data_IF_367537141553
#
_entry.id   IF_367537141553
#
_cell.length_a   1.000
_cell.length_b   1.000
_cell.length_c   1.000
_cell.angle_alpha   90.00
_cell.angle_beta   90.00
_cell.angle_gamma   90.00
#
_symmetry.space_group_name_H-M   'P 1'
#
loop_
_entity.id
_entity.type
_entity.pdbx_description
1 polymer ?
#
# COMPACT_ATOMS: atom_id res chain seq x y z
N UNK A 1 1.13 16.21 -14.52
CA UNK A 1 0.62 16.32 -13.22
C UNK A 1 0.63 15.42 -11.97
N UNK A 2 1.48 15.58 -10.99
CA UNK A 2 1.96 15.03 -9.48
C UNK A 2 1.04 14.50 -8.74
N UNK A 3 0.60 13.39 -8.21
CA UNK A 3 -0.33 13.20 -7.47
C UNK A 3 0.09 11.93 -6.72
N UNK A 4 -0.22 12.04 -5.31
CA UNK A 4 -0.15 10.94 -4.00
C UNK A 4 -1.34 10.25 -3.87
N UNK A 5 -1.02 8.92 -3.82
CA UNK A 5 -2.14 7.87 -3.21
C UNK A 5 -1.90 7.13 -2.21
N UNK A 6 -2.38 7.05 -1.17
CA UNK A 6 -2.32 6.28 0.06
C UNK A 6 -2.87 4.99 -0.15
N UNK A 7 -1.76 3.82 0.29
CA UNK A 7 -2.29 2.53 0.57
C UNK A 7 -2.13 2.28 2.17
N UNK A 8 -3.05 1.32 2.37
CA UNK A 8 -2.78 0.47 3.85
C UNK A 8 -3.22 -1.14 4.03
N UNK A 9 -2.66 -1.69 3.90
CA UNK A 9 -3.04 -2.94 4.54
C UNK A 9 -2.63 -3.29 6.29
N UNK A 10 -3.77 -4.32 6.95
CA UNK A 10 -3.85 -4.37 8.29
C UNK A 10 -3.65 -5.54 8.59
N UNK A 11 -2.17 -6.25 9.11
CA UNK A 11 -1.60 -7.47 9.38
C UNK A 11 -1.79 -7.95 10.71
N UNK A 12 -2.78 -8.59 10.86
CA UNK A 12 -3.40 -9.33 12.05
C UNK A 12 -2.59 -11.02 12.35
N UNK A 13 -1.71 -10.74 13.19
CA UNK A 13 -1.18 -12.19 13.58
C UNK A 13 -1.81 -12.24 15.16
N UNK A 14 -2.71 -13.61 14.78
CA UNK A 14 -2.94 -14.52 16.45
C UNK A 14 -2.37 -15.67 16.31
N UNK A 15 -1.77 -15.65 17.61
CA UNK A 15 -0.74 -16.80 18.06
C UNK A 15 -1.65 -17.91 17.87
N UNK A 16 -3.09 -17.99 18.62
CA UNK A 16 -3.55 -19.27 18.58
C UNK A 16 -3.98 -19.74 17.09
N UNK A 17 -4.12 -19.19 16.41
CA UNK A 17 -4.96 -19.59 14.90
C UNK A 17 -3.42 -19.98 14.09
N UNK A 18 -2.15 -19.25 14.04
CA UNK A 18 -1.20 -19.05 13.54
C UNK A 18 -1.23 -18.89 11.82
N UNK A 19 -2.19 -17.86 12.24
CA UNK A 19 -2.79 -17.63 10.73
C UNK A 19 -2.70 -15.91 10.56
N UNK A 20 -2.06 -15.54 9.45
CA UNK A 20 -1.84 -14.23 9.18
C UNK A 20 -2.63 -13.93 7.81
N UNK A 21 -3.56 -13.07 8.45
CA UNK A 21 -4.55 -12.03 7.20
C UNK A 21 -4.17 -10.85 6.97
N UNK A 22 -3.82 -11.02 5.85
CA UNK A 22 -3.70 -9.37 5.06
C UNK A 22 -3.52 -9.56 3.62
N UNK A 23 -3.83 -8.84 2.66
CA UNK A 23 -3.61 -8.77 1.89
C UNK A 23 -1.90 -7.87 1.51
N UNK A 24 -1.13 -9.19 0.67
CA UNK A 24 0.20 -7.80 0.87
C UNK A 24 -0.23 -6.55 -0.02
N UNK A 25 0.85 -5.62 0.71
CA UNK A 25 -0.28 -4.28 0.31
C UNK A 25 0.92 -3.73 -1.38
N UNK A 26 2.18 -4.48 -1.15
CA UNK A 26 2.87 -4.20 -2.70
C UNK A 26 1.73 -5.25 -4.02
N UNK A 27 0.98 -6.05 -3.50
CA UNK A 27 -0.16 -6.78 -4.53
C UNK A 27 -1.16 -5.79 -4.88
N UNK A 28 -1.46 -4.96 -4.03
CA UNK A 28 -2.81 -3.99 -4.48
C UNK A 28 -1.88 -2.45 -5.05
N UNK A 29 -0.51 -1.87 -4.92
CA UNK A 29 -0.19 -1.21 -5.26
C UNK A 29 0.31 -1.50 -7.20
N UNK A 30 0.85 -2.81 -6.82
CA UNK A 30 0.84 -3.36 -8.36
C UNK A 30 -0.31 -3.51 -9.12
N UNK A 31 -1.48 -4.12 -8.46
CA UNK A 31 -3.18 -3.72 -9.53
C UNK A 31 -3.14 -2.65 -9.85
N UNK A 32 -3.37 -1.57 -8.73
CA UNK A 32 -3.21 -0.36 -8.96
C UNK A 32 -2.17 0.37 -10.31
N UNK A 33 -0.99 0.54 -10.44
CA UNK A 33 -0.38 0.30 -11.40
C UNK A 33 -0.63 -0.29 -12.95
N UNK A 34 -1.06 -1.40 -13.00
CA UNK A 34 -1.52 -2.14 -14.07
C UNK A 34 -3.07 -1.99 -14.13
N UNK A 35 -3.70 -1.10 -13.60
CA UNK A 35 -5.23 -0.66 -14.30
C UNK A 35 -5.16 0.83 -14.20
N UNK A 36 -4.07 1.49 -14.02
CA UNK A 36 -4.02 3.06 -14.77
C UNK A 36 -2.47 3.15 -15.72
N UNK A 37 -2.21 2.42 -16.90
CA UNK A 37 -1.08 2.13 -17.40
C UNK A 37 -0.64 3.61 -18.08
N UNK A 38 -2.00 4.88 -17.96
CA UNK A 38 -1.04 5.78 -18.09
C UNK A 38 -0.63 6.80 -17.07
N UNK A 39 -0.11 6.11 -15.97
CA UNK A 39 0.50 7.09 -14.79
C UNK A 39 1.64 6.31 -14.99
N UNK A 40 2.90 7.49 -14.61
CA UNK A 40 3.76 7.05 -14.55
C UNK A 40 4.62 7.09 -12.88
N UNK A 41 5.17 6.01 -12.72
CA UNK A 41 5.42 5.81 -11.31
C UNK A 41 6.45 6.77 -10.76
N UNK A 42 6.74 7.80 -9.86
CA UNK A 42 7.48 8.48 -9.37
C UNK A 42 8.69 7.38 -8.36
N UNK A 43 7.53 7.62 -7.16
CA UNK A 43 8.16 7.13 -5.93
C UNK A 43 7.12 6.25 -5.43
N UNK A 44 7.45 5.22 -4.28
CA UNK A 44 6.69 4.95 -2.97
C UNK A 44 7.66 4.76 -1.69
N UNK A 45 7.04 5.46 -1.06
CA UNK A 45 7.35 5.46 0.80
C UNK A 45 6.78 4.80 1.11
N UNK A 46 7.26 3.75 2.04
CA UNK A 46 6.56 2.74 3.00
C UNK A 46 6.77 3.34 4.46
N UNK A 47 5.62 2.94 5.20
CA UNK A 47 5.92 2.56 6.74
C UNK A 47 4.90 1.87 7.12
N UNK A 48 5.67 1.02 8.36
CA UNK A 48 5.19 0.33 8.97
C UNK A 48 4.79 0.78 10.77
N UNK A 49 3.46 0.55 11.06
CA UNK A 49 3.50 0.88 12.31
C UNK A 49 2.97 -0.39 13.55
N UNK A 50 4.09 -0.66 14.01
CA UNK A 50 3.99 -1.83 14.92
C UNK A 50 3.81 -1.49 16.50
N UNK A 51 2.09 -1.81 16.57
CA UNK A 51 1.71 -1.83 17.95
C UNK A 51 1.50 -3.17 19.34
N UNK A 52 3.16 -2.95 19.84
CA UNK A 52 2.89 -3.88 20.76
C UNK A 52 2.82 -3.82 21.63
N UNK A 53 1.34 -4.49 21.44
CA UNK A 53 0.53 -4.66 22.99
C UNK A 53 0.30 -6.01 23.56
N UNK A 54 1.30 -6.43 24.02
CA UNK A 54 1.40 -8.07 24.75
C UNK A 54 0.09 -8.96 24.34
N UNK A 55 0.77 -10.38 23.62
CA UNK A 55 0.29 -10.94 23.27
C UNK A 55 -0.26 -10.97 21.22
N UNK A 56 -0.26 -10.27 20.75
CA UNK A 56 -1.42 -9.74 19.83
C UNK A 56 -0.19 -9.35 19.14
N UNK A 57 0.53 -9.30 18.09
CA UNK A 57 0.87 -8.23 16.89
C UNK A 57 0.03 -7.60 15.75
N UNK A 58 -0.35 -6.68 16.04
CA UNK A 58 -1.09 -5.66 15.23
C UNK A 58 -0.13 -4.77 14.04
N UNK A 59 0.34 -5.14 13.27
CA UNK A 59 1.16 -4.43 12.03
C UNK A 59 0.27 -3.45 11.26
N UNK A 60 0.18 -2.32 10.93
CA UNK A 60 -0.51 -1.53 9.80
C UNK A 60 0.53 -1.22 9.14
N UNK A 61 0.80 -1.50 7.85
CA UNK A 61 1.68 -1.21 6.82
C UNK A 61 0.51 -0.39 5.99
N UNK A 62 1.38 0.66 5.79
CA UNK A 62 1.56 2.01 5.10
C UNK A 62 2.29 2.67 3.69
N UNK A 63 1.90 2.51 2.33
CA UNK A 63 2.32 3.20 1.23
C UNK A 63 1.78 4.13 0.86
N UNK A 64 2.99 5.23 0.20
CA UNK A 64 2.53 6.03 -0.34
C UNK A 64 3.59 6.33 -1.43
N UNK A 65 2.29 6.23 -2.70
CA UNK A 65 2.55 6.44 -4.17
C UNK A 65 2.70 7.39 -4.74
N UNK A 66 3.74 8.07 -5.29
CA UNK A 66 3.96 9.27 -5.91
C UNK A 66 4.13 8.90 -7.20
N UNK A 67 2.93 9.49 -8.31
CA UNK A 67 2.98 9.36 -9.41
C UNK A 67 2.52 10.63 -10.45
N UNK A 68 3.40 10.22 -11.43
CA UNK A 68 2.63 11.28 -12.92
C UNK A 68 0.95 10.57 -13.24
N UNK A 69 0.18 11.44 -13.63
CA UNK A 69 -0.34 11.19 -14.85
C UNK A 69 0.09 12.02 -16.23
N UNK A 70 0.16 10.85 -16.83
CA UNK A 70 0.45 11.92 -18.14
C UNK A 70 -0.92 11.93 -18.93
N UNK A 71 -1.07 13.10 -18.71
CA UNK A 71 -2.14 13.82 -19.45
C UNK A 71 -1.80 14.16 -20.89
N UNK A 72 -2.49 13.02 -21.72
CA UNK A 72 -2.90 13.72 -22.94
C UNK A 72 -3.56 14.55 -23.13
N UNK A 73 -3.28 16.27 -22.84
CA UNK A 73 -3.83 17.06 -22.75
C UNK A 73 -4.75 16.85 -24.27
N UNK A 74 -5.92 15.97 -24.54
CA UNK A 74 -6.55 16.15 -25.97
C UNK A 74 -7.33 18.11 -25.47
N UNK A 75 -6.68 18.72 -25.84
CA UNK A 75 -7.13 20.17 -26.21
C UNK A 75 -7.65 19.94 -28.22
#
# INVERSE_FOLDING_TARGET
MIQVKEFSDTFFYSRETRKSSGQSLEKNINQFLKDNPDITLIDIKYSQAINGCTDDIDSTSHALVIYEVNGNESN
#
